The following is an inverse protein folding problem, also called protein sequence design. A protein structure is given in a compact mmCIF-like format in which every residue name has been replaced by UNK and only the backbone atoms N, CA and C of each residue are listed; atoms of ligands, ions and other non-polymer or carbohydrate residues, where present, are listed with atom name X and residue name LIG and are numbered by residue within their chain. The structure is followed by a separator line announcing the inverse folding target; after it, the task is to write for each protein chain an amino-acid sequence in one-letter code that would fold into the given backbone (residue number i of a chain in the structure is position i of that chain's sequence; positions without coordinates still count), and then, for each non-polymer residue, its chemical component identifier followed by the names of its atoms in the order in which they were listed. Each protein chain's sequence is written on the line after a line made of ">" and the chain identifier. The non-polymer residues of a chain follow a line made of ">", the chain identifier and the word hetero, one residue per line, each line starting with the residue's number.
data_IF_373321313047
#
_entry.id   IF_373321313047
#
_cell.length_a   1.000
_cell.length_b   1.000
_cell.length_c   1.000
_cell.angle_alpha   90.00
_cell.angle_beta   90.00
_cell.angle_gamma   90.00
#
_symmetry.space_group_name_H-M   'P 1'
#
loop_
_entity.id
_entity.type
_entity.pdbx_description
1 polymer ?
#
# COMPACT_ATOMS: atom_id res chain seq x y z
N UNK A 1 8.48 5.20 -9.02
CA UNK A 1 7.49 5.58 -9.18
C UNK A 1 7.70 5.31 -11.06
N UNK A 2 6.44 5.16 -11.98
CA UNK A 2 6.44 4.57 -13.34
C UNK A 2 6.48 5.44 -14.22
N UNK A 3 6.32 6.78 -13.78
CA UNK A 3 6.43 8.21 -14.73
C UNK A 3 5.45 8.41 -15.68
N UNK A 4 5.25 8.69 -17.33
CA UNK A 4 4.31 8.99 -18.11
C UNK A 4 4.27 8.14 -19.11
N UNK A 5 3.42 6.91 -19.23
CA UNK A 5 3.55 6.37 -19.79
C UNK A 5 3.71 6.30 -21.43
N UNK A 6 4.51 5.53 -22.35
CA UNK A 6 4.50 5.41 -23.79
C UNK A 6 4.02 4.86 -24.89
N UNK A 7 3.21 5.37 -25.54
CA UNK A 7 2.81 4.69 -27.10
C UNK A 7 3.75 3.34 -27.16
N UNK A 8 4.88 2.87 -26.89
CA UNK A 8 5.11 1.63 -26.89
C UNK A 8 4.96 0.59 -26.24
N UNK A 9 4.83 1.15 -24.52
CA UNK A 9 4.26 0.35 -24.14
C UNK A 9 2.59 0.14 -23.82
N UNK A 10 2.07 1.16 -23.64
CA UNK A 10 0.54 1.81 -23.29
C UNK A 10 -0.25 2.20 -24.46
N UNK A 11 0.05 1.53 -25.78
CA UNK A 11 -0.53 2.49 -26.99
C UNK A 11 -1.91 2.83 -26.75
N UNK A 12 -3.35 1.72 -26.21
CA UNK A 12 -4.19 2.20 -26.57
C UNK A 12 -4.62 3.17 -25.11
N UNK A 13 -4.02 3.35 -24.54
CA UNK A 13 -3.71 4.68 -23.06
C UNK A 13 -3.21 6.06 -24.04
N UNK A 14 -2.52 5.53 -24.42
CA UNK A 14 -1.57 6.81 -25.45
C UNK A 14 -2.72 7.25 -26.30
N UNK A 15 -3.33 6.19 -27.21
CA UNK A 15 -4.24 6.73 -28.10
C UNK A 15 -5.45 7.06 -27.94
N UNK A 16 -5.78 7.50 -26.11
CA UNK A 16 -7.15 7.79 -25.98
C UNK A 16 -7.38 9.29 -26.27
N UNK A 17 -8.43 9.52 -26.47
CA UNK A 17 -8.84 11.01 -26.63
C UNK A 17 -8.54 11.66 -24.86
N UNK A 18 -8.80 11.46 -24.06
CA UNK A 18 -8.66 11.95 -22.56
C UNK A 18 -7.66 11.67 -22.14
N UNK A 19 -6.49 11.05 -22.52
CA UNK A 19 -5.51 10.89 -22.14
C UNK A 19 -4.88 11.89 -23.11
N UNK A 20 -4.81 12.19 -24.53
CA UNK A 20 -4.64 13.00 -25.14
C UNK A 20 -5.14 14.91 -24.98
N UNK A 21 -6.40 14.64 -24.51
CA UNK A 21 -6.84 16.46 -23.88
C UNK A 21 -5.92 16.56 -22.48
N UNK A 22 -5.69 15.75 -21.67
CA UNK A 22 -5.15 15.91 -20.56
C UNK A 22 -3.24 16.69 -20.55
N UNK A 23 -3.11 16.59 -22.13
CA UNK A 23 -1.41 16.91 -22.20
C UNK A 23 -0.49 17.38 -21.15
N UNK A 24 0.12 15.93 -20.24
CA UNK A 24 1.10 15.30 -19.04
C UNK A 24 1.76 15.84 -19.72
N UNK A 25 2.91 16.42 -18.64
CA UNK A 25 4.83 16.61 -18.86
C UNK A 25 5.19 15.46 -19.26
N UNK A 26 6.11 14.59 -19.76
CA UNK A 26 6.91 13.77 -19.94
C UNK A 26 7.85 13.83 -18.71
N UNK A 27 7.11 12.83 -17.70
CA UNK A 27 7.81 11.91 -16.23
C UNK A 27 9.02 10.84 -16.75
N UNK A 28 10.15 10.70 -16.28
CA UNK A 28 10.73 9.38 -16.27
C UNK A 28 10.22 8.75 -15.36
N UNK A 29 10.72 7.16 -15.42
CA UNK A 29 10.53 6.39 -14.66
C UNK A 29 11.54 6.77 -13.49
N UNK A 30 11.34 6.49 -12.30
CA UNK A 30 12.62 6.28 -11.11
C UNK A 30 12.01 5.02 -10.03
N UNK A 31 12.84 4.53 -9.61
CA UNK A 31 12.75 3.30 -8.92
C UNK A 31 12.09 3.98 -7.56
N UNK A 32 11.18 2.90 -7.62
CA UNK A 32 10.18 3.31 -6.13
C UNK A 32 10.90 3.23 -4.77
N UNK A 33 12.00 2.48 -4.55
CA UNK A 33 13.33 2.64 -3.43
C UNK A 33 13.41 3.92 -3.26
N UNK A 34 13.54 4.72 -4.25
CA UNK A 34 14.18 6.67 -4.00
C UNK A 34 13.01 7.17 -3.19
N UNK A 35 11.77 6.63 -3.40
CA UNK A 35 10.79 7.20 -2.37
C UNK A 35 10.29 6.58 -1.33
N UNK A 36 10.70 5.26 -1.31
CA UNK A 36 10.34 4.87 -0.01
C UNK A 36 11.65 3.69 0.27
N UNK A 37 12.21 4.71 1.07
CA UNK A 37 13.68 3.77 1.52
C UNK A 37 14.27 2.84 2.16
N UNK A 38 12.83 2.11 3.09
CA UNK A 38 12.23 0.83 3.92
C UNK A 38 12.04 0.07 3.02
N UNK A 39 11.44 -0.09 1.96
CA UNK A 39 11.50 -1.31 0.97
C UNK A 39 12.48 -2.04 0.52
N UNK A 40 12.43 -3.20 1.01
CA UNK A 40 13.42 -3.98 -0.07
C UNK A 40 13.18 -4.77 -1.15
N UNK A 41 14.29 -5.37 -1.63
CA UNK A 41 13.98 -6.41 -3.48
C UNK A 41 12.74 -6.89 -3.42
N UNK A 42 12.23 -7.68 -2.58
CA UNK A 42 11.07 -8.57 -2.64
C UNK A 42 9.58 -7.69 -2.72
N UNK A 43 9.38 -6.56 -1.82
CA UNK A 43 8.81 -5.47 -1.59
C UNK A 43 8.45 -4.76 -3.03
N UNK A 44 9.80 -4.24 -3.10
CA UNK A 44 10.35 -3.57 -4.74
C UNK A 44 9.39 -4.48 -5.90
N UNK A 45 9.73 -5.76 -6.21
CA UNK A 45 9.67 -6.83 -6.85
C UNK A 45 7.57 -6.47 -6.84
N UNK A 46 7.16 -6.92 -5.72
CA UNK A 46 5.68 -7.20 -5.39
C UNK A 46 5.08 -5.20 -5.81
N UNK A 47 5.31 -4.97 -5.47
CA UNK A 47 4.79 -3.19 -6.08
C UNK A 47 4.98 -3.02 -7.37
N UNK A 48 6.05 -3.13 -8.08
CA UNK A 48 5.95 -3.07 -9.45
C UNK A 48 4.81 -4.04 -10.24
N UNK A 49 4.87 -5.71 -9.60
CA UNK A 49 3.67 -5.89 -10.36
C UNK A 49 2.15 -5.59 -9.91
N UNK A 50 1.97 -4.92 -8.43
CA UNK A 50 0.72 -4.74 -8.50
C UNK A 50 0.52 -3.11 -9.36
N UNK A 51 1.52 -2.12 -9.31
CA UNK A 51 1.31 -0.75 -9.77
C UNK A 51 1.41 -1.23 -11.12
N UNK A 52 0.67 -1.90 -11.57
CA UNK A 52 0.38 -1.29 -13.01
C UNK A 52 -0.40 -0.70 -13.87
N UNK A 53 -0.26 0.37 -15.13
CA UNK A 53 -1.27 1.12 -15.50
C UNK A 53 -2.62 0.78 -15.69
N UNK A 54 -2.70 -0.71 -16.92
CA UNK A 54 -3.48 -1.37 -17.16
C UNK A 54 -4.01 -2.17 -15.94
N UNK A 55 -5.12 -1.97 -15.31
CA UNK A 55 -5.76 -2.79 -14.33
C UNK A 55 -5.58 -4.34 -14.59
N UNK A 56 -5.71 -4.64 -16.08
CA UNK A 56 -5.70 -6.11 -16.50
C UNK A 56 -3.89 -6.99 -16.18
N UNK A 57 -3.01 -6.04 -16.02
CA UNK A 57 -1.54 -6.49 -16.16
C UNK A 57 -1.11 -6.66 -14.17
N UNK A 58 -2.23 -6.00 -13.93
CA UNK A 58 -1.97 -6.03 -12.13
C UNK A 58 -1.89 -7.51 -11.87
N UNK A 59 -0.99 -7.71 -10.95
CA UNK A 59 -1.14 -9.05 -10.08
C UNK A 59 -2.25 -9.11 -9.42
N UNK A 60 -3.06 -10.56 -9.29
CA UNK A 60 -4.00 -10.47 -8.79
C UNK A 60 -3.67 -10.54 -7.42
N UNK A 61 -4.69 -10.65 -6.07
CA UNK A 61 -4.32 -10.83 -5.02
C UNK A 61 -4.04 -12.09 -4.61
N UNK A 62 -4.98 -13.15 -5.24
CA UNK A 62 -4.48 -14.40 -4.75
C UNK A 62 -3.01 -15.01 -5.17
N UNK A 63 -2.57 -14.39 -6.24
CA UNK A 63 -1.10 -14.35 -6.51
C UNK A 63 -0.34 -13.98 -5.63
N UNK A 64 -0.45 -12.76 -5.45
CA UNK A 64 0.37 -11.73 -4.80
C UNK A 64 0.32 -12.72 -3.09
N UNK A 65 -0.39 -13.16 -2.78
CA UNK A 65 -0.39 -13.81 -1.58
C UNK A 65 0.86 -14.45 -1.53
N UNK A 66 0.75 -15.61 -3.14
CA UNK A 66 2.06 -16.35 -3.31
C UNK A 66 3.41 -15.68 -3.05
N UNK A 67 3.44 -14.67 -3.19
CA UNK A 67 4.87 -13.81 -3.95
C UNK A 67 5.62 -14.02 -2.22
N UNK A 68 7.07 -14.39 -2.60
CA UNK A 68 8.34 -14.31 -1.84
C UNK A 68 8.23 -13.28 -0.28
N UNK A 69 7.66 -11.93 -0.65
CA UNK A 69 7.48 -10.94 0.26
C UNK A 69 6.26 -11.30 1.31
N UNK A 70 5.43 -11.99 0.71
CA UNK A 70 4.27 -12.58 1.63
C UNK A 70 4.78 -13.82 2.01
N UNK A 71 5.46 -15.13 1.40
CA UNK A 71 5.84 -16.35 2.52
C UNK A 71 6.96 -16.34 2.98
N UNK A 72 7.43 -14.91 3.41
CA UNK A 72 8.14 -15.07 4.64
C UNK A 72 7.31 -14.62 6.27
N UNK A 73 5.57 -15.29 5.77
CA UNK A 73 5.26 -14.96 6.92
C UNK A 73 4.44 -16.51 7.58
N UNK A 74 4.29 -17.05 8.59
CA UNK A 74 3.83 -18.11 9.12
C UNK A 74 2.68 -19.26 8.32
N UNK A 75 3.17 -19.86 7.33
CA UNK A 75 2.48 -20.91 6.59
C UNK A 75 0.68 -20.95 7.33
N UNK A 76 0.60 -21.08 8.68
CA UNK A 76 -1.33 -21.28 9.02
C UNK A 76 -1.60 -19.39 8.68
N UNK A 77 -0.96 -18.78 8.53
CA UNK A 77 -2.11 -17.39 7.83
C UNK A 77 -2.46 -17.70 6.73
N UNK A 78 -2.08 -18.68 5.64
CA UNK A 78 -2.77 -19.01 4.47
C UNK A 78 -3.82 -20.05 4.43
N UNK A 79 -3.84 -20.54 5.80
CA UNK A 79 -4.96 -21.86 6.02
C UNK A 79 -6.25 -21.53 6.51
N UNK A 80 -6.16 -20.07 7.52
CA UNK A 80 -7.03 -19.45 7.28
C UNK A 80 -8.51 -19.60 7.26
N UNK A 81 -9.74 -20.13 7.62
CA UNK A 81 -11.01 -19.61 7.22
C UNK A 81 -11.26 -18.09 6.56
N UNK A 82 -11.73 -17.43 5.58
CA UNK A 82 -12.44 -16.31 5.57
C UNK A 82 -12.94 -15.44 7.02
N UNK A 83 -13.45 -16.46 7.95
CA UNK A 83 -13.99 -15.61 8.95
C UNK A 83 -12.87 -15.32 10.00
N UNK A 84 -12.22 -16.10 9.98
CA UNK A 84 -10.60 -16.19 10.95
C UNK A 84 -9.79 -14.83 11.13
N UNK A 85 -9.57 -14.49 12.00
CA UNK A 85 -8.52 -13.27 12.01
C UNK A 85 -7.20 -13.90 11.79
N UNK A 86 -6.22 -12.97 11.50
CA UNK A 86 -4.97 -13.21 11.13
C UNK A 86 -4.04 -13.28 12.40
N UNK A 87 -5.31 -12.36 13.42
CA UNK A 87 -4.44 -12.56 15.18
C UNK A 87 -4.38 -13.79 15.57
N UNK A 88 -5.51 -14.35 15.33
CA UNK A 88 -5.56 -15.96 16.15
C UNK A 88 -4.47 -16.61 15.65
N UNK A 89 -3.39 -16.35 14.75
CA UNK A 89 -2.39 -17.20 14.45
C UNK A 89 -1.23 -17.37 15.55
N UNK A 90 -1.06 -18.27 16.10
CA UNK A 90 -0.02 -18.23 17.28
C UNK A 90 1.48 -17.79 16.80
N UNK A 91 2.14 -16.45 17.83
CA UNK A 91 3.40 -15.92 16.81
C UNK A 91 2.90 -14.34 16.17
N UNK A 92 1.45 -14.21 15.70
CA UNK A 92 1.41 -13.23 14.62
C UNK A 92 0.63 -11.88 16.23
N UNK A 93 1.97 -10.96 16.03
CA UNK A 93 1.31 -9.84 16.94
C UNK A 93 1.44 -8.82 16.32
N UNK A 94 0.72 -7.56 16.51
CA UNK A 94 0.99 -6.11 16.01
C UNK A 94 2.19 -5.30 16.70
N UNK A 95 3.18 -5.26 16.19
CA UNK A 95 4.43 -4.29 16.56
C UNK A 95 3.93 -3.01 17.30
N UNK A 96 3.74 -2.45 18.21
CA UNK A 96 3.42 -1.02 18.67
C UNK A 96 4.69 0.02 17.83
N UNK A 97 4.00 0.89 17.00
CA UNK A 97 4.62 1.73 16.44
C UNK A 97 5.41 2.77 16.96
N UNK A 98 7.03 2.56 17.00
CA UNK A 98 7.55 3.67 17.73
C UNK A 98 7.24 5.01 18.18
N UNK A 99 6.60 5.35 16.80
CA UNK A 99 6.32 6.98 16.36
C UNK A 99 4.80 7.04 16.99
N UNK A 100 4.19 6.56 17.81
CA UNK A 100 3.10 6.55 18.31
C UNK A 100 3.13 7.49 20.15
N UNK A 101 4.56 6.70 20.56
CA UNK A 101 4.66 7.16 22.36
C UNK A 101 4.80 8.40 21.77
N UNK A 102 5.49 9.08 20.83
CA UNK A 102 5.52 10.70 20.88
C UNK A 102 4.18 11.64 21.03
N UNK A 103 3.17 10.50 20.54
CA UNK A 103 2.14 11.53 19.97
C UNK A 103 0.84 11.37 21.01
N UNK A 104 1.14 10.13 21.88
CA UNK A 104 0.10 10.21 23.27
C UNK A 104 0.43 10.66 24.47
N UNK A 105 2.15 11.46 24.69
CA UNK A 105 2.35 12.37 25.46
C UNK A 105 1.22 13.67 26.26
N UNK A 106 0.33 13.72 24.66
CA UNK A 106 -0.36 15.57 25.22
C UNK A 106 -1.92 14.84 25.12
N UNK A 107 -2.43 13.87 25.69
CA UNK A 107 -3.86 13.80 26.04
C UNK A 107 -4.08 12.92 27.64
N UNK A 108 -3.08 13.39 28.80
CA UNK A 108 -3.71 13.04 29.89
C UNK A 108 -3.61 14.29 30.99
N UNK A 109 -3.78 15.20 30.35
CA UNK A 109 -4.23 16.48 31.99
C UNK A 109 -4.99 17.47 31.01
N UNK A 110 -6.37 17.18 31.03
CA UNK A 110 -7.16 18.16 31.79
C UNK A 110 -8.55 17.87 31.60
N UNK A 111 -8.57 17.83 32.54
CA UNK A 111 -9.87 18.30 33.68
C UNK A 111 -11.73 18.02 32.81
N UNK A 112 -12.30 17.40 33.98
CA UNK A 112 -14.09 17.52 34.14
C UNK A 112 -14.16 18.83 33.78
N UNK A 113 -14.76 19.34 32.50
CA UNK A 113 -15.58 20.65 32.44
C UNK A 113 -16.48 20.04 31.61
N UNK A 114 -17.93 19.60 31.95
CA UNK A 114 -19.15 19.64 31.85
C UNK A 114 -19.41 21.22 31.70
N UNK A 115 -19.62 21.67 30.16
CA UNK A 115 -20.90 23.09 30.37
C UNK A 115 -21.78 22.44 29.20
N UNK A 116 -22.87 22.37 29.90
CA UNK A 116 -24.50 22.92 28.95
C UNK A 116 -24.82 23.90 28.88
N UNK A 117 -25.26 23.74 26.99
CA UNK A 117 -26.01 24.55 26.36
C UNK A 117 -27.29 24.43 26.18
N UNK A 118 -28.23 24.83 27.17
CA UNK A 118 -29.70 24.59 26.74
C UNK A 118 -29.79 25.75 25.51
N UNK A 119 -30.91 24.62 24.43
CA UNK A 119 -31.60 25.88 23.10
C UNK A 119 -33.10 25.56 23.59
#
# INVERSE_FOLDING_TARGET
>A
MLGTPSSSSHPQMCNSSTFRLCRFPHYRPNSLQNACPRIDQHANDLLHRLLQYEGRKRLSAADALQHSFLQCLPKAIFELSDCESVMSVPGVRLVRDSAASDRMSCQNNRSNRRQSLFL
#
